data_IF_400981082440
#
_entry.id   IF_400981082440
#
_cell.length_a   1.000
_cell.length_b   1.000
_cell.length_c   1.000
_cell.angle_alpha   90.00
_cell.angle_beta   90.00
_cell.angle_gamma   90.00
#
_symmetry.space_group_name_H-M   'P 1'
#
loop_
_entity.id
_entity.type
_entity.pdbx_description
1 polymer ?
#
# COMPACT_ATOMS: atom_id res chain seq x y z
N UNK A 1 -7.47 -11.96 6.99
CA UNK A 1 -7.39 -10.35 6.72
C UNK A 1 -7.92 -10.90 4.79
N UNK A 2 -9.12 -9.83 4.26
CA UNK A 2 -8.94 -10.14 2.89
C UNK A 2 -8.89 -8.22 2.61
N UNK A 3 -7.66 -8.79 1.73
CA UNK A 3 -7.01 -7.87 0.89
C UNK A 3 -8.06 -7.41 -0.23
N UNK A 4 -8.10 -6.23 0.04
CA UNK A 4 -9.13 -5.54 -0.97
C UNK A 4 -8.94 -5.12 -2.08
N UNK A 5 -7.74 -4.20 -2.12
CA UNK A 5 -6.91 -3.53 -3.02
C UNK A 5 -5.63 -3.39 -3.31
N UNK A 6 -5.36 -3.70 -4.46
CA UNK A 6 -3.97 -3.62 -5.11
C UNK A 6 -3.23 -3.12 -5.61
N UNK A 7 -2.12 -2.29 -5.71
CA UNK A 7 -1.87 -0.82 -6.90
C UNK A 7 -0.63 -0.88 -6.63
N UNK A 8 0.24 -0.25 -7.62
CA UNK A 8 1.29 0.66 -7.44
C UNK A 8 1.21 1.98 -7.43
N UNK A 9 1.97 2.90 -6.67
CA UNK A 9 1.88 3.86 -6.70
C UNK A 9 3.53 5.28 -6.21
N UNK A 10 3.20 6.05 -6.51
CA UNK A 10 4.73 7.14 -6.15
C UNK A 10 4.01 7.94 -5.31
N UNK A 11 4.81 8.40 -4.20
CA UNK A 11 4.72 9.17 -3.11
C UNK A 11 5.23 10.69 -3.48
N UNK A 12 3.95 11.14 -3.17
CA UNK A 12 4.10 12.46 -3.94
C UNK A 12 4.41 14.11 -2.79
N UNK A 13 4.22 13.67 -1.96
CA UNK A 13 4.50 14.32 -0.29
C UNK A 13 3.94 13.21 0.80
N UNK A 14 4.41 13.48 1.81
CA UNK A 14 4.79 13.34 3.07
C UNK A 14 4.91 13.90 4.75
N UNK A 15 3.95 13.88 5.62
CA UNK A 15 4.15 14.60 6.58
C UNK A 15 4.36 13.99 8.01
N UNK A 16 4.96 14.10 9.18
CA UNK A 16 4.83 13.89 10.16
C UNK A 16 3.62 13.84 11.02
N UNK A 17 2.82 13.75 11.63
CA UNK A 17 1.33 14.43 12.24
C UNK A 17 1.48 14.06 13.65
N UNK A 18 1.20 14.72 14.75
CA UNK A 18 1.96 14.55 16.41
C UNK A 18 0.22 13.50 16.47
N UNK A 19 0.39 12.71 17.14
CA UNK A 19 -0.51 11.85 17.58
C UNK A 19 -1.08 12.68 19.09
N UNK A 20 -2.45 12.31 19.31
CA UNK A 20 -2.71 12.50 20.63
C UNK A 20 -2.39 11.86 21.93
N UNK A 21 -1.38 11.54 22.28
CA UNK A 21 -1.00 10.49 23.65
C UNK A 21 -1.45 10.90 24.70
N UNK A 22 -2.25 9.80 25.07
CA UNK A 22 -1.98 7.98 24.52
C UNK A 22 -2.82 7.78 23.92
N UNK A 23 -4.61 8.46 23.33
CA UNK A 23 -4.94 7.92 22.77
C UNK A 23 -4.80 7.22 20.87
N UNK A 24 -3.79 8.43 20.75
CA UNK A 24 -3.42 7.65 19.38
C UNK A 24 -1.59 8.34 19.14
N UNK A 25 -0.91 7.17 18.90
CA UNK A 25 0.69 7.26 18.56
C UNK A 25 0.73 8.71 17.39
N UNK A 26 2.14 9.14 17.19
CA UNK A 26 2.23 9.89 16.10
C UNK A 26 2.40 9.19 14.64
N UNK A 27 2.24 9.70 13.80
CA UNK A 27 2.13 9.01 12.24
C UNK A 27 2.60 9.49 11.45
N UNK A 28 2.56 9.39 10.07
CA UNK A 28 2.89 9.53 9.05
C UNK A 28 1.97 9.44 7.95
N UNK A 29 1.53 10.70 6.79
CA UNK A 29 0.58 10.65 6.14
C UNK A 29 1.06 11.27 4.98
N UNK A 30 0.89 10.47 4.23
CA UNK A 30 1.65 10.28 2.36
C UNK A 30 0.31 10.59 1.53
N UNK A 31 0.92 11.13 0.29
CA UNK A 31 -0.03 11.40 -0.57
C UNK A 31 0.42 10.87 -2.03
N UNK A 32 -0.31 9.85 -2.06
CA UNK A 32 0.48 9.28 -2.95
C UNK A 32 -0.60 9.40 -4.92
N UNK A 33 0.23 9.12 -5.57
CA UNK A 33 -0.61 9.15 -7.33
C UNK A 33 -0.07 7.54 -7.32
N UNK A 34 -1.47 7.03 -7.90
CA UNK A 34 -1.92 5.62 -8.03
C UNK A 34 -1.39 5.72 -9.40
N UNK A 35 -0.92 4.58 -10.49
CA UNK A 35 -0.37 4.08 -11.45
C UNK A 35 -1.12 3.17 -12.16
N UNK A 36 -0.64 1.96 -11.51
CA UNK A 36 -1.29 0.80 -11.77
C UNK A 36 -1.96 -0.16 -10.97
N UNK A 37 -3.33 -0.47 -11.01
CA UNK A 37 -4.18 -1.17 -10.37
C UNK A 37 -4.15 -2.61 -10.54
N UNK A 38 -3.87 -3.60 -9.70
CA UNK A 38 -3.78 -4.83 -10.22
C UNK A 38 -5.42 -5.56 -9.69
N UNK A 39 -5.46 -4.85 -8.77
CA UNK A 39 -7.03 -5.65 -7.81
C UNK A 39 -7.99 -4.57 -7.24
N UNK A 40 -8.79 -4.88 -7.30
CA UNK A 40 -10.13 -3.48 -6.57
C UNK A 40 -10.58 -2.27 -7.73
N UNK A 41 -11.44 -1.44 -7.30
CA UNK A 41 -11.21 0.01 -7.53
C UNK A 41 -10.47 0.79 -7.01
N UNK A 42 -9.31 1.34 -7.54
CA UNK A 42 -8.59 2.67 -6.94
C UNK A 42 -8.99 3.32 -7.61
N UNK A 43 -9.35 4.46 -7.83
CA UNK A 43 -9.30 5.74 -8.96
C UNK A 43 -7.78 5.62 -9.15
N UNK A 44 -7.37 6.39 -10.25
CA UNK A 44 -6.36 6.85 -11.05
C UNK A 44 -6.07 8.22 -10.47
N UNK A 45 -6.52 8.59 -9.22
CA UNK A 45 -5.94 9.64 -8.69
C UNK A 45 -5.32 9.66 -7.43
N UNK A 46 -4.78 10.83 -6.80
CA UNK A 46 -4.26 10.83 -5.64
C UNK A 46 -5.00 9.91 -4.40
N UNK A 47 -4.26 9.44 -3.84
CA UNK A 47 -4.43 9.11 -2.87
C UNK A 47 -4.22 9.40 -1.35
N UNK A 48 -4.77 9.72 -0.38
CA UNK A 48 -3.95 10.13 1.13
C UNK A 48 -3.70 8.39 2.04
N UNK A 49 -2.95 8.26 2.41
CA UNK A 49 -2.33 6.81 3.31
C UNK A 49 -1.83 7.17 4.70
N UNK A 50 -2.28 6.44 5.67
CA UNK A 50 -1.01 6.88 6.73
C UNK A 50 -0.36 5.63 7.13
N UNK A 51 0.72 5.89 7.60
CA UNK A 51 1.50 4.62 8.24
C UNK A 51 1.84 5.02 9.55
N UNK A 52 2.77 3.70 10.39
CA UNK A 52 3.26 4.26 11.69
C UNK A 52 4.57 4.89 11.57
N UNK A 53 5.26 5.50 12.63
CA UNK A 53 6.64 5.86 12.13
C UNK A 53 7.65 5.16 12.18
N UNK A 54 7.25 3.68 12.61
CA UNK A 54 7.93 2.85 12.55
C UNK A 54 8.79 2.17 14.31
N UNK A 55 9.69 0.96 14.72
CA UNK A 55 10.07 1.03 15.92
C UNK A 55 9.11 0.09 16.40
N UNK A 56 7.81 -0.55 15.84
CA UNK A 56 6.93 -1.94 16.74
C UNK A 56 5.36 -1.32 16.30
N UNK A 57 5.42 -0.68 15.34
CA UNK A 57 4.30 -0.54 14.87
C UNK A 57 3.80 -1.01 13.58
N UNK A 58 4.73 -1.85 12.56
CA UNK A 58 4.65 -2.20 11.32
C UNK A 58 4.95 -1.40 10.11
N UNK A 59 5.00 0.02 10.66
CA UNK A 59 5.24 1.39 10.05
C UNK A 59 5.84 1.24 8.62
N UNK A 60 5.69 1.52 7.88
CA UNK A 60 6.45 1.23 6.08
C UNK A 60 7.16 2.66 5.93
N UNK A 61 8.36 2.50 5.70
CA UNK A 61 8.88 4.15 5.22
C UNK A 61 8.45 4.57 4.29
N UNK A 62 7.96 6.04 4.24
CA UNK A 62 7.72 6.89 3.27
C UNK A 62 8.89 8.00 2.81
N UNK A 63 9.34 7.33 1.55
CA UNK A 63 10.30 8.44 0.71
C UNK A 63 9.52 8.79 -0.18
N UNK A 64 9.68 10.39 -0.29
CA UNK A 64 8.88 11.28 -1.54
C UNK A 64 9.94 10.77 -2.58
N UNK A 65 8.87 11.04 -3.75
CA UNK A 65 9.38 10.30 -5.06
C UNK A 65 9.47 8.98 -5.04
N UNK A 66 10.02 7.91 -4.21
CA UNK A 66 9.67 6.81 -4.30
C UNK A 66 8.41 5.78 -4.78
N UNK A 67 8.82 4.51 -5.30
CA UNK A 67 7.50 4.05 -5.83
C UNK A 67 7.36 2.82 -4.78
N UNK A 68 6.13 2.59 -4.51
CA UNK A 68 5.65 1.51 -3.78
C UNK A 68 4.94 0.51 -4.17
N UNK A 69 4.41 -0.88 -3.75
CA UNK A 69 3.15 -1.71 -3.97
C UNK A 69 2.45 -1.44 -2.86
N UNK A 70 1.55 -1.38 -2.70
CA UNK A 70 0.57 -0.78 -2.18
C UNK A 70 -0.72 -2.08 -1.97
N UNK A 71 -0.86 -2.41 -0.24
CA UNK A 71 -1.58 -4.01 0.00
C UNK A 71 -2.73 -2.73 0.70
N UNK A 72 -3.72 -2.69 0.39
CA UNK A 72 -5.17 -1.78 1.38
C UNK A 72 -6.12 -2.73 1.44
N UNK A 73 -6.64 -2.65 2.45
CA UNK A 73 -7.76 -3.43 2.77
C UNK A 73 -9.04 -1.90 2.74
N UNK A 74 -9.90 -2.47 2.08
CA UNK A 74 -11.31 -1.24 1.84
C UNK A 74 -11.70 -0.27 3.04
N UNK A 75 -11.50 -1.03 4.13
CA UNK A 75 -11.90 -0.03 5.13
C UNK A 75 -10.90 0.23 6.26
N UNK A 76 -9.78 0.53 5.49
CA UNK A 76 -8.23 1.45 6.37
C UNK A 76 -8.11 2.26 5.31
N UNK A 77 -7.42 3.12 5.69
CA UNK A 77 -6.42 4.40 5.38
C UNK A 77 -5.13 4.20 5.52
N UNK A 78 -4.67 3.44 5.84
CA UNK A 78 -3.04 2.92 6.49
C UNK A 78 -2.71 1.83 5.89
N UNK A 79 -1.69 1.54 5.75
CA UNK A 79 -0.77 0.82 5.18
C UNK A 79 0.30 0.41 6.53
N UNK A 80 1.03 -0.14 6.10
CA UNK A 80 1.90 -1.34 7.24
C UNK A 80 2.83 -2.29 6.19
N UNK A 81 3.96 -2.62 6.54
CA UNK A 81 4.99 -3.28 6.51
C UNK A 81 4.45 -5.18 6.17
N UNK A 82 3.57 -5.26 7.32
CA UNK A 82 3.18 -6.54 7.68
C UNK A 82 1.79 -6.91 6.96
N UNK A 83 1.33 -5.84 6.10
CA UNK A 83 -0.12 -6.36 5.65
C UNK A 83 0.73 -6.44 3.96
N UNK A 84 2.03 -6.28 3.89
CA UNK A 84 2.92 -6.59 2.87
C UNK A 84 3.14 -5.17 1.52
N UNK A 85 2.77 -4.08 2.36
CA UNK A 85 3.31 -2.57 1.72
C UNK A 85 4.50 -2.68 1.47
N UNK A 86 5.35 -2.45 0.72
CA UNK A 86 6.68 -1.79 0.38
C UNK A 86 7.18 -0.62 -0.48
N UNK A 87 8.07 -0.02 -0.09
CA UNK A 87 9.23 0.57 -1.34
C UNK A 87 9.90 -0.30 -2.57
N UNK A 88 9.72 -0.34 -3.31
CA UNK A 88 9.88 -1.17 -4.68
C UNK A 88 11.25 -0.40 -5.35
N UNK A 89 11.63 -0.55 -6.47
CA UNK A 89 12.67 0.14 -7.11
C UNK A 89 12.31 -0.15 -9.16
N UNK A 90 12.66 0.87 -8.89
CA UNK A 90 12.00 0.97 -10.58
C UNK A 90 11.75 -0.15 -11.94
N UNK A 91 13.54 -0.75 -11.39
CA UNK A 91 13.54 -1.70 -12.57
C UNK A 91 13.02 -3.10 -11.82
N UNK A 92 12.15 -3.11 -10.91
CA UNK A 92 11.21 -4.29 -10.04
C UNK A 92 10.03 -4.16 -10.13
N UNK A 93 9.53 -3.05 -10.75
CA UNK A 93 7.99 -3.06 -10.48
C UNK A 93 7.17 -3.90 -11.82
N UNK A 94 7.69 -4.33 -12.99
CA UNK A 94 7.49 -4.94 -14.17
C UNK A 94 7.06 -6.46 -13.07
N UNK A 95 8.12 -7.08 -13.12
CA UNK A 95 8.65 -8.30 -12.38
C UNK A 95 7.81 -8.40 -11.91
N UNK A 96 7.61 -7.76 -10.07
CA UNK A 96 6.54 -8.15 -9.00
C UNK A 96 5.15 -7.83 -9.65
N UNK A 97 4.65 -6.94 -10.38
CA UNK A 97 3.22 -6.81 -10.90
C UNK A 97 2.92 -8.05 -11.39
N UNK A 98 3.54 -8.51 -12.08
CA UNK A 98 3.95 -9.67 -13.14
C UNK A 98 3.30 -10.99 -12.11
N UNK A 99 4.12 -11.17 -11.37
CA UNK A 99 4.30 -12.31 -10.34
C UNK A 99 2.89 -12.08 -9.41
N UNK A 100 2.75 -11.21 -9.10
CA UNK A 100 1.32 -10.73 -8.13
C UNK A 100 -0.33 -11.09 -8.81
N UNK A 101 0.28 -10.41 -10.23
CA UNK A 101 -0.94 -10.82 -11.11
C UNK A 101 -1.77 -12.39 -11.26
N UNK A 102 -0.24 -13.30 -11.42
CA UNK A 102 0.02 -14.41 -11.81
C UNK A 102 -1.00 -15.06 -10.87
N UNK A 103 -0.29 -14.94 -9.41
CA UNK A 103 -0.97 -15.27 -8.49
C UNK A 103 -2.56 -15.04 -7.77
N UNK A 104 -2.64 -13.79 -8.38
CA UNK A 104 -4.01 -13.23 -8.02
C UNK A 104 -4.97 -13.88 -9.20
N UNK A 105 -4.94 -14.60 -10.35
CA UNK A 105 -5.30 -15.43 -10.98
C UNK A 105 -5.59 -16.71 -10.88
N UNK A 106 -4.82 -17.45 -10.45
CA UNK A 106 -4.53 -19.21 -9.76
C UNK A 106 -5.37 -18.72 -8.93
N UNK A 107 -5.62 -18.20 -7.95
CA UNK A 107 -6.51 -18.08 -6.45
C UNK A 107 -7.88 -17.68 -7.39
N UNK A 108 -8.49 -17.11 -8.39
CA UNK A 108 -9.48 -16.82 -9.08
C UNK A 108 -10.01 -17.60 -9.46
N UNK A 109 -9.47 -18.61 -10.21
CA UNK A 109 -9.45 -20.15 -10.71
C UNK A 109 -10.07 -21.10 -10.16
N UNK A 110 -9.03 -21.11 -9.04
CA UNK A 110 -9.66 -22.05 -8.01
C UNK A 110 -10.83 -21.88 -7.18
N UNK A 111 -11.20 -20.57 -6.95
CA UNK A 111 -13.15 -20.62 -6.25
C UNK A 111 -13.75 -20.67 -7.25
N UNK A 112 -13.88 -20.16 -8.50
CA UNK A 112 -14.47 -21.00 -9.00
C UNK A 112 -15.02 -22.63 -9.86
N UNK A 113 -13.81 -22.96 -9.29
CA UNK A 113 -14.29 -24.63 -9.05
C UNK A 113 -14.68 -25.44 -8.02
N UNK A 114 -15.24 -24.60 -7.15
CA UNK A 114 -15.24 -25.06 -5.58
C UNK A 114 -17.33 -24.60 -5.68
#
# INVERSE_FOLDING_TARGET
>A
MRLTRFFSATLQSAKVLPGDYPEKWPYIEGTFQTKKILKGTAQTNDIVLSTGIGRGDCGTMMVVSAKYIIFKNKDRDSIDACSGSSVIEDFQEEEILSKIQVILNQKNRKLEKK
#
